data_IF_448025747629
#
_entry.id   IF_448025747629
#
_cell.length_a   1.000
_cell.length_b   1.000
_cell.length_c   1.000
_cell.angle_alpha   90.00
_cell.angle_beta   90.00
_cell.angle_gamma   90.00
#
_symmetry.space_group_name_H-M   'P 1'
#
loop_
_entity.id
_entity.type
_entity.pdbx_description
1 polymer ?
#
# COMPACT_ATOMS: atom_id res chain seq x y z
N UNK A 1 7.16 1.11 17.63
CA UNK A 1 7.27 1.79 16.00
C UNK A 1 7.59 1.32 14.95
N UNK A 2 8.73 1.03 14.42
CA UNK A 2 9.08 0.07 13.03
C UNK A 2 9.79 -0.70 13.36
N UNK A 3 10.34 -1.33 15.01
CA UNK A 3 10.86 -2.17 15.40
C UNK A 3 9.78 -3.01 15.50
N UNK A 4 8.55 -2.96 16.38
CA UNK A 4 7.49 -3.56 16.93
C UNK A 4 6.56 -3.58 15.67
N UNK A 5 6.64 -2.70 14.15
CA UNK A 5 5.57 -3.53 13.55
C UNK A 5 6.31 -4.20 12.28
N UNK A 6 7.90 -4.19 11.76
CA UNK A 6 8.07 -5.41 11.24
C UNK A 6 8.12 -6.86 11.45
N UNK A 7 8.01 -6.81 12.84
CA UNK A 7 8.04 -8.67 13.17
C UNK A 7 6.82 -9.08 12.79
N UNK A 8 5.30 -8.11 12.68
CA UNK A 8 4.24 -8.33 12.47
C UNK A 8 3.76 -8.61 10.71
N UNK A 9 5.04 -7.30 10.09
CA UNK A 9 5.05 -7.71 9.17
C UNK A 9 5.33 -9.18 8.71
N UNK A 10 6.48 -9.32 8.52
CA UNK A 10 7.30 -10.67 8.68
C UNK A 10 6.19 -12.27 8.73
N UNK A 11 6.10 -11.97 10.17
CA UNK A 11 4.89 -13.19 10.42
C UNK A 11 3.42 -13.46 8.94
N UNK A 12 2.93 -12.67 8.32
CA UNK A 12 2.27 -12.50 7.37
C UNK A 12 2.67 -13.71 6.12
N UNK A 13 1.36 -14.30 6.13
CA UNK A 13 1.10 -14.94 4.49
C UNK A 13 1.61 -13.59 3.58
N UNK A 14 1.63 -13.95 2.58
CA UNK A 14 1.79 -13.22 1.59
C UNK A 14 0.11 -12.99 0.96
N UNK A 15 -0.45 -11.85 0.70
CA UNK A 15 -1.89 -12.42 -0.46
C UNK A 15 -1.84 -13.24 -1.60
N UNK A 16 -0.31 -13.01 -1.99
CA UNK A 16 -0.25 -13.98 -3.36
C UNK A 16 -0.12 -15.24 -3.00
N UNK A 17 0.16 -15.69 -1.87
CA UNK A 17 0.65 -16.73 -1.60
C UNK A 17 -0.33 -17.80 -0.58
N UNK A 18 -1.81 -17.06 -0.37
CA UNK A 18 -2.97 -17.06 0.48
C UNK A 18 -4.22 -17.14 -1.26
N UNK A 19 -3.48 -16.73 -2.68
CA UNK A 19 -4.21 -16.85 -4.29
C UNK A 19 -4.79 -15.88 -4.06
N UNK A 20 -5.01 -14.68 -3.01
CA UNK A 20 -5.64 -13.29 -3.34
C UNK A 20 -5.37 -12.66 -4.99
N UNK A 21 -6.61 -12.15 -5.05
CA UNK A 21 -6.33 -11.78 -6.44
C UNK A 21 -5.29 -10.50 -6.40
N UNK A 22 -4.25 -10.41 -7.19
CA UNK A 22 -4.06 -9.23 -7.28
C UNK A 22 -4.46 -8.22 -7.75
N UNK A 23 -4.93 -6.44 -6.46
CA UNK A 23 -5.75 -6.02 -6.89
C UNK A 23 -5.30 -4.45 -6.30
N UNK A 24 -4.14 -3.93 -7.10
CA UNK A 24 -4.35 -2.54 -6.82
C UNK A 24 -4.90 -1.58 -8.07
N UNK A 25 -5.20 -0.45 -7.19
CA UNK A 25 -5.65 0.69 -8.25
C UNK A 25 -4.79 2.11 -7.97
N UNK A 26 -4.00 2.58 -8.95
CA UNK A 26 -3.69 3.83 -8.46
C UNK A 26 -4.09 4.78 -8.80
N UNK A 27 -4.76 5.93 -8.28
CA UNK A 27 -5.80 6.94 -8.16
C UNK A 27 -5.16 8.20 -9.10
N UNK A 28 -4.12 8.38 -8.48
CA UNK A 28 -3.09 9.44 -8.60
C UNK A 28 -1.62 9.78 -8.12
N UNK A 29 -0.83 10.29 -9.32
CA UNK A 29 0.61 10.62 -9.00
C UNK A 29 0.65 12.21 -8.92
N UNK A 30 1.02 13.20 -8.31
CA UNK A 30 1.57 14.01 -8.04
C UNK A 30 2.85 14.48 -8.28
N UNK A 31 3.52 14.83 -9.58
CA UNK A 31 5.15 15.48 -9.39
C UNK A 31 5.29 16.81 -8.96
N UNK A 32 6.08 16.65 -8.16
CA UNK A 32 7.09 17.81 -7.05
C UNK A 32 7.92 18.11 -7.41
N UNK A 33 8.40 18.41 -9.11
CA UNK A 33 9.47 18.73 -9.75
C UNK A 33 10.26 17.19 -10.32
N UNK A 34 11.45 16.75 -10.31
CA UNK A 34 11.36 15.81 -11.13
C UNK A 34 12.17 14.44 -10.30
N UNK A 35 12.34 15.10 -9.15
CA UNK A 35 12.89 13.89 -7.78
C UNK A 35 12.04 13.95 -7.04
N UNK A 36 10.65 14.26 -6.64
CA UNK A 36 9.32 14.74 -6.00
C UNK A 36 8.43 13.86 -6.37
N UNK A 37 7.83 13.31 -5.70
CA UNK A 37 6.39 12.71 -5.82
C UNK A 37 5.44 12.31 -4.92
N UNK A 38 4.19 12.61 -5.18
CA UNK A 38 3.12 11.85 -4.20
C UNK A 38 2.20 11.26 -4.74
N UNK A 39 1.94 9.84 -4.41
CA UNK A 39 0.85 8.55 -5.17
C UNK A 39 0.09 8.16 -4.27
N UNK A 40 -1.30 8.46 -4.91
CA UNK A 40 -2.31 7.68 -3.96
C UNK A 40 -3.06 6.70 -4.42
N UNK A 41 -2.94 5.18 -4.24
CA UNK A 41 -3.65 3.86 -4.69
C UNK A 41 -4.61 3.61 -3.53
N UNK A 42 -5.30 2.65 -4.05
CA UNK A 42 -5.81 1.30 -3.22
C UNK A 42 -5.55 0.42 -3.36
N UNK A 43 -5.63 -0.57 -2.38
CA UNK A 43 -5.37 -1.95 -2.64
C UNK A 43 -6.43 -2.54 -2.15
N UNK A 44 -6.74 -3.94 -2.12
CA UNK A 44 -7.60 -5.19 -1.47
C UNK A 44 -6.60 -6.11 -1.08
N UNK A 45 -6.49 -6.06 0.28
CA UNK A 45 -5.68 -7.82 0.87
C UNK A 45 -5.45 -8.24 1.93
N UNK A 46 -5.58 -9.25 2.45
CA UNK A 46 -6.16 -9.76 3.90
C UNK A 46 -7.53 -9.60 4.70
N UNK A 47 -8.64 -9.23 3.71
CA UNK A 47 -9.94 -8.94 4.01
C UNK A 47 -10.26 -7.35 4.58
N UNK A 48 -8.90 -6.89 3.95
CA UNK A 48 -8.88 -5.29 4.25
C UNK A 48 -8.47 -4.31 3.09
N UNK A 49 -9.50 -3.55 2.98
CA UNK A 49 -9.40 -2.28 1.68
C UNK A 49 -8.48 -1.41 1.91
N UNK A 50 -7.40 -0.74 1.40
CA UNK A 50 -6.40 0.25 2.37
C UNK A 50 -6.61 1.29 0.44
N UNK A 51 -6.37 2.51 1.76
CA UNK A 51 -5.87 4.07 0.79
C UNK A 51 -4.81 4.17 1.32
N UNK A 52 -3.80 4.07 0.90
CA UNK A 52 -2.11 3.91 0.69
C UNK A 52 -1.84 5.70 0.32
N UNK A 53 -1.06 6.58 1.04
CA UNK A 53 -0.37 7.87 0.42
C UNK A 53 0.89 7.37 0.45
N UNK A 54 1.85 8.07 -0.54
CA UNK A 54 2.97 7.49 -0.54
C UNK A 54 3.83 8.71 -0.86
N UNK A 55 5.05 8.95 -0.31
CA UNK A 55 6.18 10.04 -0.54
C UNK A 55 6.93 9.21 -1.34
N UNK A 56 7.41 10.19 -1.79
CA UNK A 56 8.58 9.70 -3.31
C UNK A 56 9.63 10.43 -3.42
N UNK A 57 10.74 9.87 -3.18
CA UNK A 57 12.01 10.79 -3.43
C UNK A 57 12.62 10.11 -4.75
N UNK A 58 13.16 10.63 -5.64
CA UNK A 58 14.21 10.13 -6.66
C UNK A 58 15.90 10.09 -6.35
N UNK A 59 16.28 8.89 -6.11
CA UNK A 59 17.70 8.96 -5.70
C UNK A 59 18.39 8.35 -6.60
N UNK A 60 19.53 8.59 -6.95
CA UNK A 60 20.47 8.36 -7.80
C UNK A 60 19.67 7.58 -9.02
N UNK A 61 18.93 8.28 -9.92
CA UNK A 61 18.38 7.78 -10.88
C UNK A 61 17.00 6.77 -10.65
N UNK A 62 16.69 6.42 -9.25
CA UNK A 62 15.33 5.43 -8.80
C UNK A 62 14.36 6.46 -7.71
N UNK A 63 13.20 5.94 -8.21
CA UNK A 63 11.91 6.64 -7.55
C UNK A 63 12.10 5.08 -5.94
N UNK A 64 12.33 5.95 -5.02
CA UNK A 64 11.84 5.25 -3.67
C UNK A 64 10.92 5.90 -2.58
N UNK A 65 10.46 4.95 -2.04
CA UNK A 65 9.17 5.30 -0.82
C UNK A 65 10.00 6.28 0.48
N UNK A 66 9.89 7.19 0.64
CA UNK A 66 10.24 7.78 1.52
C UNK A 66 9.47 7.42 2.54
N UNK A 67 7.89 7.51 2.43
CA UNK A 67 6.93 7.27 3.87
C UNK A 67 5.88 6.59 3.00
N UNK A 68 4.89 5.85 3.77
CA UNK A 68 3.89 5.40 3.64
C UNK A 68 3.05 5.98 5.06
N UNK A 69 1.82 6.16 4.82
CA UNK A 69 0.27 6.34 5.43
C UNK A 69 -0.87 6.19 4.86
N UNK A 70 -1.51 5.36 5.47
CA UNK A 70 -2.58 4.53 5.26
C UNK A 70 -3.80 4.60 6.18
N UNK A 71 -4.92 4.39 5.47
CA UNK A 71 -6.23 4.34 6.18
C UNK A 71 -6.98 2.69 5.75
N UNK A 72 -7.32 1.75 6.14
CA UNK A 72 -8.25 0.58 5.81
C UNK A 72 -9.49 1.01 6.65
N UNK A 73 -10.05 0.10 6.06
CA UNK A 73 -11.70 -0.17 6.20
C UNK A 73 -11.62 -1.91 6.23
N UNK A 74 -12.15 -2.64 6.92
CA UNK A 74 -12.32 -3.74 6.75
C UNK A 74 -13.20 -4.77 5.99
N UNK A 75 -13.14 -5.57 4.86
CA UNK A 75 -13.88 -5.57 3.86
C UNK A 75 -14.84 -7.12 4.26
N UNK A 76 -16.09 -6.21 4.71
CA UNK A 76 -16.93 -7.33 5.39
C UNK A 76 -17.46 -7.96 3.70
N UNK A 77 -17.51 -9.23 3.54
CA UNK A 77 -18.15 -10.15 2.92
C UNK A 77 -19.94 -9.85 2.81
N UNK A 78 -20.17 -9.45 1.55
CA UNK A 78 -21.39 -9.30 1.55
C UNK A 78 -21.98 -10.36 2.02
N UNK A 79 -22.14 -10.89 2.90
CA UNK A 79 -23.31 -12.11 3.18
C UNK A 79 -24.64 -12.21 1.89
N UNK A 80 -24.09 -13.53 1.27
CA UNK A 80 -25.20 -13.55 0.36
C UNK A 80 -26.29 -14.01 0.98
N UNK A 81 -27.71 -13.25 0.74
CA UNK A 81 -28.68 -13.56 1.20
C UNK A 81 -29.18 -14.71 0.09
#
# INVERSE_FOLDING_TARGET
DLDDYLPVVAKRESPASLGERYGFELESILFAGPTVALAKMRSTMLGKRFVDLLSLLKVDGEWRILAKVFHYDIDVPVRGD
#
